data_IF_271984750156
#
_entry.id   IF_271984750156
#
_cell.length_a   1.000
_cell.length_b   1.000
_cell.length_c   1.000
_cell.angle_alpha   90.00
_cell.angle_beta   90.00
_cell.angle_gamma   90.00
#
_symmetry.space_group_name_H-M   'P 1'
#
loop_
_entity.id
_entity.type
_entity.pdbx_description
1 polymer ?
#
# COMPACT_ATOMS: atom_id res chain seq x y z
N UNK A 1 -12.60 12.11 11.61
CA UNK A 1 -11.98 11.22 11.33
C UNK A 1 -11.77 10.17 12.70
N UNK A 2 -12.28 8.59 12.22
CA UNK A 2 -12.30 8.08 13.50
C UNK A 2 -10.68 7.66 13.70
N UNK A 3 -10.55 7.31 14.99
CA UNK A 3 -8.97 7.31 16.13
C UNK A 3 -8.27 6.35 15.01
N UNK A 4 -9.60 4.95 15.06
CA UNK A 4 -8.28 3.52 14.02
C UNK A 4 -8.41 3.53 12.91
N UNK A 5 -9.30 4.91 11.75
CA UNK A 5 -8.99 5.53 10.28
C UNK A 5 -7.25 6.26 10.50
N UNK A 6 -7.09 6.74 11.54
CA UNK A 6 -6.20 8.06 11.23
C UNK A 6 -4.77 6.91 11.85
N UNK A 7 -4.60 5.75 12.76
CA UNK A 7 -3.95 5.28 13.42
C UNK A 7 -3.66 4.40 12.26
N UNK A 8 -4.49 3.68 11.25
CA UNK A 8 -4.10 3.10 10.09
C UNK A 8 -3.34 3.34 8.82
N UNK A 9 -4.00 4.78 8.68
CA UNK A 9 -3.80 5.81 7.66
C UNK A 9 -1.93 6.24 8.36
N UNK A 10 -1.72 6.09 8.98
CA UNK A 10 -0.30 6.88 9.35
C UNK A 10 0.74 5.53 9.39
N UNK A 11 0.40 4.34 9.59
CA UNK A 11 1.29 3.45 9.71
C UNK A 11 1.25 2.84 7.89
N UNK A 12 0.25 3.15 6.83
CA UNK A 12 -0.35 3.11 5.80
C UNK A 12 0.92 3.97 4.74
N UNK A 13 1.22 5.03 5.83
CA UNK A 13 2.14 6.20 4.85
C UNK A 13 3.52 5.88 5.44
N UNK A 14 3.58 5.55 6.80
CA UNK A 14 5.16 4.97 7.06
C UNK A 14 5.30 3.41 6.52
N UNK A 15 4.44 2.46 5.75
CA UNK A 15 5.03 1.73 5.18
C UNK A 15 5.34 1.78 3.50
N UNK A 16 4.29 2.80 2.85
CA UNK A 16 5.03 3.63 1.61
C UNK A 16 6.05 4.31 2.04
N UNK A 17 6.56 5.38 3.19
CA UNK A 17 7.50 6.00 2.97
C UNK A 17 8.96 4.85 3.67
N UNK A 18 8.95 3.55 4.07
CA UNK A 18 9.93 2.43 4.03
C UNK A 18 10.14 1.61 3.27
N UNK A 19 9.17 1.67 2.20
CA UNK A 19 9.19 0.95 0.53
C UNK A 19 9.80 2.19 -0.67
N UNK A 20 10.02 3.43 -0.39
CA UNK A 20 9.93 4.45 -1.60
C UNK A 20 11.81 5.01 -0.73
N UNK A 21 12.05 4.18 0.60
CA UNK A 21 13.04 4.93 1.42
C UNK A 21 13.23 6.31 1.11
N UNK A 22 11.80 7.03 1.75
CA UNK A 22 11.70 8.63 2.36
C UNK A 22 11.25 8.95 2.84
N UNK A 23 11.34 9.81 3.49
CA UNK A 23 10.63 10.65 4.44
C UNK A 23 8.78 10.73 4.67
N UNK A 24 8.67 10.27 5.61
CA UNK A 24 7.01 10.12 5.96
C UNK A 24 6.46 11.62 5.66
N UNK A 25 7.03 12.46 5.77
CA UNK A 25 5.95 14.19 5.73
C UNK A 25 6.59 14.40 4.43
N UNK A 26 7.47 14.03 3.41
CA UNK A 26 7.14 14.19 2.21
C UNK A 26 6.36 13.82 1.52
N UNK A 27 5.67 12.66 1.74
CA UNK A 27 4.38 11.82 1.10
C UNK A 27 3.48 12.75 1.11
N UNK A 28 2.64 12.92 -0.08
CA UNK A 28 1.59 13.68 -0.70
C UNK A 28 0.61 11.97 -0.61
N UNK A 29 -0.62 12.48 0.05
CA UNK A 29 -1.88 11.99 -0.73
C UNK A 29 -2.04 11.40 -2.02
N UNK A 30 -1.96 12.62 -2.58
CA UNK A 30 -2.22 12.58 -4.56
C UNK A 30 -1.19 12.12 -5.03
N UNK A 31 -0.22 12.13 -4.50
CA UNK A 31 1.03 11.12 -5.35
C UNK A 31 0.49 10.14 -6.01
N UNK A 32 1.00 9.65 -7.15
CA UNK A 32 0.46 8.52 -8.14
C UNK A 32 2.05 7.81 -8.23
N UNK A 33 1.61 6.28 -7.70
CA UNK A 33 2.87 5.06 -8.06
C UNK A 33 3.25 5.36 -9.75
N UNK A 34 4.39 4.99 -9.62
CA UNK A 34 4.85 4.66 -10.95
C UNK A 34 5.15 6.20 -11.72
N UNK A 35 4.54 7.82 -11.30
CA UNK A 35 4.96 8.57 -11.51
C UNK A 35 5.50 9.79 -10.78
N UNK A 36 4.47 10.44 -9.87
CA UNK A 36 5.67 10.91 -8.68
C UNK A 36 6.22 10.01 -7.54
N UNK A 37 5.57 8.56 -7.76
CA UNK A 37 6.58 7.47 -6.68
C UNK A 37 7.06 5.96 -7.75
N UNK A 38 7.90 6.70 -8.33
CA UNK A 38 9.09 6.26 -9.07
C UNK A 38 10.15 4.96 -8.75
N UNK A 39 9.48 3.92 -9.01
CA UNK A 39 10.41 2.73 -8.63
C UNK A 39 11.89 3.27 -9.35
N UNK A 40 13.03 2.80 -8.11
CA UNK A 40 14.29 2.68 -8.34
C UNK A 40 14.67 1.85 -9.26
N UNK A 41 15.22 1.74 -10.68
CA UNK A 41 15.90 1.73 -11.97
C UNK A 41 16.67 0.44 -11.35
N UNK A 42 16.14 -0.59 -10.59
CA UNK A 42 16.72 -1.75 -10.44
C UNK A 42 16.62 -2.62 -11.60
N UNK A 43 17.22 -3.54 -11.75
CA UNK A 43 17.63 -4.64 -12.93
C UNK A 43 16.27 -5.06 -12.88
N UNK A 44 15.41 -5.36 -14.17
CA UNK A 44 14.66 -6.18 -14.58
C UNK A 44 14.20 -7.53 -14.02
N UNK A 45 15.58 -7.83 -13.11
CA UNK A 45 14.90 -9.16 -12.36
C UNK A 45 14.75 -9.01 -11.29
N UNK A 46 15.13 -8.07 -10.60
CA UNK A 46 14.63 -7.86 -8.80
C UNK A 46 13.74 -6.73 -8.36
N UNK A 47 12.53 -7.51 -7.40
CA UNK A 47 11.65 -6.97 -6.82
C UNK A 47 12.06 -5.23 -7.18
N UNK A 48 11.17 -4.51 -7.32
CA UNK A 48 11.34 -2.90 -7.10
C UNK A 48 9.96 -2.56 -5.92
N UNK A 49 10.01 -1.35 -5.57
CA UNK A 49 9.15 -0.24 -5.01
C UNK A 49 7.39 -0.95 -5.07
N UNK A 50 7.18 -0.88 -6.32
CA UNK A 50 5.44 -1.00 -6.90
C UNK A 50 5.41 -2.49 -6.98
N UNK A 51 5.79 -3.05 -6.82
CA UNK A 51 6.14 -4.73 -6.61
C UNK A 51 5.85 -4.94 -4.95
N UNK A 52 6.64 -4.19 -4.68
CA UNK A 52 6.33 -4.16 -2.92
C UNK A 52 4.83 -4.06 -2.52
N UNK A 53 4.05 -2.46 -2.74
CA UNK A 53 3.40 -1.99 -2.91
C UNK A 53 2.03 -2.97 -3.42
N UNK A 54 2.32 -3.95 -4.98
CA UNK A 54 1.21 -4.61 -5.36
C UNK A 54 1.01 -5.76 -4.25
N UNK A 55 2.25 -6.22 -3.65
CA UNK A 55 2.14 -7.51 -3.10
C UNK A 55 1.23 -7.26 -1.82
N UNK A 56 1.65 -6.34 -0.99
CA UNK A 56 0.74 -5.61 0.37
C UNK A 56 -0.41 -5.53 -0.22
N UNK A 57 -0.95 -4.76 -1.53
CA UNK A 57 -2.07 -4.72 -1.40
C UNK A 57 -2.76 -6.09 -2.11
N UNK A 58 -2.00 -6.90 -2.75
CA UNK A 58 -2.37 -8.49 -2.94
C UNK A 58 -2.63 -9.27 -1.43
N UNK A 59 -2.10 -9.01 -0.72
CA UNK A 59 -2.04 -9.75 1.22
C UNK A 59 -3.63 -9.48 1.77
N UNK A 60 -3.39 -7.91 1.51
CA UNK A 60 -4.53 -7.71 2.03
C UNK A 60 -6.14 -7.66 1.65
N UNK A 61 -6.43 -7.84 -0.09
CA UNK A 61 -7.22 -7.92 -0.78
C UNK A 61 -7.69 -9.30 -1.01
N UNK A 62 -9.21 -9.44 -0.40
CA UNK A 62 -9.96 -10.33 -0.19
C UNK A 62 -10.45 -10.79 -1.49
N UNK A 63 -11.08 -12.19 -1.72
CA UNK A 63 -11.35 -12.66 -2.90
C UNK A 63 -12.44 -11.22 -4.45
N UNK A 64 -13.56 -10.60 -3.33
CA UNK A 64 -14.04 -9.63 -4.09
C UNK A 64 -13.39 -8.74 -4.55
N UNK A 65 -12.35 -8.11 -3.89
CA UNK A 65 -11.41 -6.95 -4.00
C UNK A 65 -10.19 -7.38 -5.27
N UNK A 66 -10.11 -8.49 -5.00
CA UNK A 66 -8.85 -9.24 -6.34
C UNK A 66 -10.18 -9.25 -7.62
N UNK A 67 -11.33 -9.50 -7.66
CA UNK A 67 -12.19 -9.48 -8.74
C UNK A 67 -12.65 -7.94 -9.07
N UNK A 68 -12.42 -7.34 -8.30
CA UNK A 68 -12.56 -5.88 -8.76
C UNK A 68 -11.69 -5.33 -9.40
N UNK A 69 -10.15 -5.53 -8.86
CA UNK A 69 -8.76 -5.22 -9.60
C UNK A 69 -8.92 -6.04 -10.67
N UNK A 70 -9.41 -7.36 -11.25
CA UNK A 70 -9.09 -8.00 -12.28
C UNK A 70 -10.10 -7.07 -13.31
N UNK A 71 -11.57 -6.82 -12.71
CA UNK A 71 -12.10 -5.68 -13.67
C UNK A 71 -12.03 -4.72 -14.29
N UNK A 72 -10.75 -4.23 -13.73
CA UNK A 72 -10.41 -2.93 -13.79
C UNK A 72 -11.11 -1.95 -12.93
N UNK A 73 -12.04 -2.35 -11.95
CA UNK A 73 -13.05 -1.30 -11.36
C UNK A 73 -12.29 -0.69 -10.25
N UNK A 74 -11.28 -1.12 -9.36
CA UNK A 74 -11.11 -1.10 -8.85
C UNK A 74 -9.02 -0.69 -8.85
N UNK A 75 -8.74 0.60 -9.02
CA UNK A 75 -7.45 1.10 -9.13
C UNK A 75 -6.63 1.65 -7.97
N UNK A 76 -5.54 1.08 -7.37
CA UNK A 76 -4.93 1.84 -6.31
C UNK A 76 -3.73 2.41 -7.40
N UNK A 77 -3.79 3.52 -7.74
CA UNK A 77 -3.38 4.47 -7.99
C UNK A 77 -2.23 5.73 -7.73
N UNK A 78 -3.04 5.97 -6.32
CA UNK A 78 -2.58 7.08 -5.83
C UNK A 78 -1.85 6.91 -4.18
N UNK A 79 -0.98 7.09 -3.25
CA UNK A 79 -0.78 6.94 -2.04
C UNK A 79 -1.97 6.76 -0.75
N UNK A 80 -3.32 7.72 -1.00
CA UNK A 80 -4.88 7.52 -0.94
C UNK A 80 -5.29 6.94 -0.81
N UNK A 81 -5.29 6.10 -2.19
CA UNK A 81 -6.17 4.95 -3.07
C UNK A 81 -5.65 3.74 -2.03
N UNK A 82 -4.67 3.25 -1.67
CA UNK A 82 -3.89 2.71 -0.86
C UNK A 82 -4.07 2.91 0.38
N UNK A 83 -4.32 3.98 1.05
CA UNK A 83 -4.20 4.40 2.36
C UNK A 83 -6.19 3.92 2.60
N UNK A 84 -6.78 4.11 1.82
CA UNK A 84 -8.20 4.07 1.67
C UNK A 84 -8.69 2.55 1.86
N UNK A 85 -7.75 1.82 0.78
CA UNK A 85 -8.10 0.36 0.53
C UNK A 85 -7.66 -0.67 2.38
N UNK A 86 -6.42 0.49 2.60
CA UNK A 86 -6.08 -0.69 3.78
C UNK A 86 -6.95 -0.14 5.21
N UNK A 87 -7.64 0.96 5.04
CA UNK A 87 -8.55 1.49 6.31
C UNK A 87 -9.90 0.68 6.31
N UNK A 88 -10.64 0.52 4.87
CA UNK A 88 -11.48 -0.81 4.54
C UNK A 88 -11.29 -1.69 4.80
N UNK A 89 -10.08 -2.54 4.51
CA UNK A 89 -9.64 -3.73 4.84
C UNK A 89 -9.49 -3.56 6.34
N UNK A 90 -9.44 -2.89 6.91
CA UNK A 90 -8.99 -2.82 8.50
C UNK A 90 -10.20 -2.65 9.44
N UNK A 91 -11.18 -2.24 8.86
CA UNK A 91 -12.66 -2.22 9.32
C UNK A 91 -13.64 -3.88 9.38
N UNK A 92 -13.03 -4.59 8.85
CA UNK A 92 -13.25 -5.80 8.24
C UNK A 92 -12.33 -7.29 8.60
N UNK A 93 -10.90 -6.88 8.74
CA UNK A 93 -10.38 -7.49 8.87
C UNK A 93 -8.83 -7.02 9.61
N UNK A 94 -8.85 -6.41 10.56
CA UNK A 94 -7.77 -5.62 11.20
C UNK A 94 -6.47 -6.82 11.42
N UNK A 95 -6.89 -7.73 10.89
CA UNK A 95 -5.53 -8.55 11.79
C UNK A 95 -4.29 -9.03 10.44
N UNK A 96 -4.93 -9.24 9.26
CA UNK A 96 -4.59 -8.99 8.08
C UNK A 96 -3.65 -7.73 7.33
N UNK A 97 -4.44 -6.60 7.68
CA UNK A 97 -3.76 -5.35 7.78
C UNK A 97 -2.50 -5.64 8.55
N UNK A 98 -2.91 -5.27 9.60
CA UNK A 98 -1.93 -5.15 10.93
C UNK A 98 -0.50 -6.05 10.46
N UNK A 99 -0.73 -7.51 10.35
CA UNK A 99 0.31 -8.12 9.85
C UNK A 99 0.97 -7.55 8.23
N UNK A 100 0.52 -6.94 7.31
CA UNK A 100 0.88 -6.40 6.20
C UNK A 100 1.65 -5.31 6.57
N UNK A 101 1.44 -4.32 7.28
CA UNK A 101 1.66 -2.86 7.72
C UNK A 101 2.74 -2.76 8.39
N UNK A 102 3.01 -4.04 9.42
CA UNK A 102 3.90 -4.45 10.76
C UNK A 102 5.09 -5.44 9.89
N UNK A 103 4.71 -6.32 9.65
CA UNK A 103 5.14 -7.58 9.27
C UNK A 103 5.64 -7.64 7.77
N UNK A 104 5.30 -5.85 7.15
CA UNK A 104 5.65 -6.72 5.68
C UNK A 104 6.95 -7.20 5.08
N UNK A 105 6.75 -8.07 4.23
CA UNK A 105 7.63 -9.05 4.28
C UNK A 105 9.39 -8.55 3.05
N UNK A 106 10.09 -7.63 3.88
CA UNK A 106 11.01 -7.29 4.07
C UNK A 106 11.95 -8.58 3.35
N UNK A 107 11.70 -9.37 2.80
CA UNK A 107 12.80 -10.53 2.05
C UNK A 107 13.76 -10.72 1.39
N UNK A 108 14.57 -10.27 1.96
CA UNK A 108 16.24 -10.27 1.45
C UNK A 108 16.00 -11.64 0.34
#
# INVERSE_FOLDING_TARGET
MDAFESEIRLYSLRRIALIFSMPVEKIQPEWKFGVDLEASSRSDFSRNELDCVNDDIHDVADRATLRLFEQGKLVVSTVDDYCNLMIDRGKTDPSVVRETLLMGKDRH
#
